data_IF_083349145855
#
_entry.id   IF_083349145855
#
_cell.length_a   1.000
_cell.length_b   1.000
_cell.length_c   1.000
_cell.angle_alpha   90.00
_cell.angle_beta   90.00
_cell.angle_gamma   90.00
#
_symmetry.space_group_name_H-M   'P 1'
#
loop_
_entity.id
_entity.type
_entity.pdbx_description
1 polymer ?
#
# COMPACT_ATOMS: atom_id res chain seq x y z
N UNK A 1 4.76 9.90 15.21
CA UNK A 1 3.67 10.47 15.12
C UNK A 1 3.18 9.84 15.43
N UNK A 2 2.01 10.00 15.54
CA UNK A 2 1.19 9.76 15.49
C UNK A 2 -0.12 10.17 15.14
N UNK A 3 -0.28 10.16 13.87
CA UNK A 3 -1.76 10.35 13.28
C UNK A 3 -2.35 9.69 14.31
N UNK A 4 -2.03 8.52 14.69
CA UNK A 4 -2.93 7.71 15.67
C UNK A 4 -3.76 8.56 16.78
N UNK A 5 -2.94 9.13 17.61
CA UNK A 5 -2.85 10.31 18.74
C UNK A 5 -4.66 11.13 18.51
N UNK A 6 -4.94 11.23 17.44
CA UNK A 6 -5.80 12.58 16.99
C UNK A 6 -7.28 11.57 16.84
N UNK A 7 -6.94 10.58 15.89
CA UNK A 7 -7.69 9.58 15.09
C UNK A 7 -8.29 8.96 15.96
N UNK A 8 -9.93 8.09 15.59
CA UNK A 8 -10.11 7.23 16.39
C UNK A 8 -9.34 5.83 16.23
N UNK A 9 -9.35 5.10 17.54
CA UNK A 9 -8.44 3.78 16.85
C UNK A 9 -8.94 2.95 16.54
N UNK A 10 -8.55 2.61 14.95
CA UNK A 10 -9.30 1.44 14.37
C UNK A 10 -8.93 -0.03 14.77
N UNK A 11 -10.36 -0.91 14.26
CA UNK A 11 -9.93 -2.09 15.34
C UNK A 11 -8.97 -3.29 14.67
N UNK A 12 -8.53 -2.67 13.51
CA UNK A 12 -7.49 -3.49 12.37
C UNK A 12 -5.68 -2.88 13.07
N UNK A 13 -5.97 -2.04 13.79
CA UNK A 13 -4.58 -1.19 14.31
C UNK A 13 -3.94 -2.74 15.58
N UNK A 14 -2.97 -2.79 15.33
CA UNK A 14 -2.25 -3.54 16.02
C UNK A 14 -1.01 -4.40 15.31
N UNK A 15 -0.49 -5.31 16.17
CA UNK A 15 1.15 -6.04 15.34
C UNK A 15 0.84 -7.85 15.91
N UNK A 16 0.66 -8.26 14.57
CA UNK A 16 0.59 -9.49 14.60
C UNK A 16 2.05 -10.25 14.55
N UNK A 17 2.16 -11.51 15.18
CA UNK A 17 3.59 -12.10 15.61
C UNK A 17 3.45 -13.05 14.72
N UNK A 18 4.22 -13.17 13.59
CA UNK A 18 4.75 -14.31 12.32
C UNK A 18 5.48 -15.19 12.76
N UNK A 19 5.02 -16.45 12.00
CA UNK A 19 5.35 -17.94 12.22
C UNK A 19 6.89 -17.51 11.23
N UNK A 20 7.04 -16.85 10.00
CA UNK A 20 7.80 -16.22 9.43
C UNK A 20 8.81 -15.27 9.84
N UNK A 21 9.25 -14.75 11.12
CA UNK A 21 10.18 -14.33 12.21
C UNK A 21 10.00 -13.09 12.42
N UNK A 22 8.73 -12.34 12.28
CA UNK A 22 8.87 -11.09 11.90
C UNK A 22 7.38 -10.83 12.64
N UNK A 23 7.24 -9.61 12.94
CA UNK A 23 6.01 -8.64 13.02
C UNK A 23 5.03 -8.05 12.04
N UNK A 24 3.98 -8.23 12.18
CA UNK A 24 3.26 -7.60 11.09
C UNK A 24 2.17 -6.22 11.53
N UNK A 25 1.65 -5.13 10.84
CA UNK A 25 1.18 -4.12 11.33
C UNK A 25 -0.59 -4.70 10.81
N UNK A 26 -1.44 -5.10 11.37
CA UNK A 26 -2.72 -5.16 11.22
C UNK A 26 -3.73 -6.49 11.53
N UNK A 27 -4.46 -6.43 13.05
CA UNK A 27 -4.91 -7.70 13.47
C UNK A 27 -6.05 -8.52 12.59
N UNK A 28 -6.30 -7.51 11.66
CA UNK A 28 -7.28 -8.86 10.74
C UNK A 28 -6.64 -8.56 9.32
N UNK A 29 -5.12 -8.31 8.80
CA UNK A 29 -4.25 -8.18 7.93
C UNK A 29 -4.27 -6.91 7.11
N UNK A 30 -3.66 -6.95 6.33
CA UNK A 30 -3.41 -5.53 5.75
C UNK A 30 -3.30 -5.43 3.99
N UNK A 31 -3.85 -4.17 3.33
CA UNK A 31 -3.92 -4.45 2.30
C UNK A 31 -3.72 -2.82 1.47
N UNK A 32 -3.07 -3.26 -0.07
CA UNK A 32 -2.51 -2.16 -0.08
C UNK A 32 -3.00 -1.40 -1.80
N UNK A 33 -2.66 -0.68 -2.36
CA UNK A 33 -3.15 -0.23 -4.07
C UNK A 33 -2.00 -0.19 -4.94
N UNK A 34 -1.90 -1.14 -5.36
CA UNK A 34 -0.52 -1.18 -6.85
C UNK A 34 -1.64 -0.40 -8.21
N UNK A 35 -1.25 1.08 -7.72
CA UNK A 35 -2.12 1.70 -9.12
C UNK A 35 -1.24 1.86 -9.96
N UNK A 36 -1.76 1.20 -11.27
CA UNK A 36 -1.57 1.63 -12.17
C UNK A 36 -1.97 2.94 -13.84
N UNK A 37 -0.84 3.25 -13.97
CA UNK A 37 -1.21 4.14 -15.29
C UNK A 37 0.20 4.18 -15.92
N UNK A 38 -0.11 3.56 -17.81
CA UNK A 38 0.68 3.19 -18.47
C UNK A 38 1.05 2.31 -18.11
N UNK A 39 2.89 2.55 -18.10
CA UNK A 39 4.10 1.61 -17.86
C UNK A 39 4.35 2.33 -16.45
N UNK A 40 3.63 3.28 -15.38
CA UNK A 40 4.14 3.48 -14.31
C UNK A 40 3.22 2.96 -13.07
N UNK A 41 3.69 2.81 -12.09
CA UNK A 41 2.97 2.93 -10.84
C UNK A 41 3.50 3.74 -9.91
N UNK A 42 1.98 4.14 -9.46
CA UNK A 42 1.96 5.31 -8.17
C UNK A 42 2.88 4.64 -6.65
N UNK A 43 3.71 5.50 -6.46
CA UNK A 43 4.41 5.24 -5.48
C UNK A 43 4.85 6.47 -4.14
N UNK A 44 4.51 6.02 -2.99
CA UNK A 44 4.90 7.00 -2.09
C UNK A 44 6.35 6.73 -1.73
N UNK A 45 7.40 8.11 -1.35
CA UNK A 45 8.59 8.20 -0.44
C UNK A 45 7.80 8.14 1.04
N UNK A 46 8.10 7.29 2.01
CA UNK A 46 7.80 7.19 3.10
C UNK A 46 8.66 7.99 4.36
N UNK A 47 8.12 8.91 4.82
CA UNK A 47 8.65 9.96 5.56
C UNK A 47 9.80 9.25 6.76
N UNK A 48 11.02 9.91 6.78
CA UNK A 48 11.93 9.13 7.38
C UNK A 48 11.00 9.06 9.12
N UNK A 49 10.24 9.43 9.85
CA UNK A 49 9.78 9.41 11.10
C UNK A 49 8.66 8.01 11.38
N UNK A 50 8.19 7.57 10.03
CA UNK A 50 7.83 6.40 10.12
C UNK A 50 8.30 5.40 10.21
N UNK A 51 7.80 3.76 10.48
CA UNK A 51 8.11 2.96 10.39
C UNK A 51 9.04 2.64 8.55
N UNK A 52 10.08 2.10 8.59
CA UNK A 52 11.05 1.71 7.45
C UNK A 52 10.60 3.28 7.01
N UNK A 53 11.01 3.96 7.28
CA UNK A 53 11.09 5.25 7.09
C UNK A 53 12.14 5.62 5.60
N UNK A 54 11.78 6.79 5.33
CA UNK A 54 12.85 6.66 3.85
C UNK A 54 12.85 5.62 2.74
N UNK A 55 11.96 4.46 3.00
CA UNK A 55 11.64 3.59 1.53
C UNK A 55 10.47 3.89 1.01
N UNK A 56 10.72 3.56 -0.26
CA UNK A 56 9.23 3.38 -1.38
C UNK A 56 8.58 2.35 -1.61
N UNK A 57 7.22 2.48 -1.71
CA UNK A 57 6.31 1.56 -1.26
C UNK A 57 4.97 1.99 -2.14
N UNK A 58 3.67 0.97 -2.21
CA UNK A 58 2.57 1.72 -2.06
C UNK A 58 1.84 2.30 -1.38
N UNK A 59 1.05 2.92 -1.48
CA UNK A 59 -0.02 3.06 -0.22
C UNK A 59 -0.80 2.02 0.68
N UNK A 60 -1.06 1.78 1.53
CA UNK A 60 -1.69 0.54 2.20
C UNK A 60 -1.74 0.60 4.18
N UNK A 61 -2.18 0.10 4.86
CA UNK A 61 -2.23 -0.16 6.49
C UNK A 61 -2.88 -1.29 6.48
N UNK A 62 -3.23 -0.87 7.81
CA UNK A 62 -3.74 -2.45 8.57
C UNK A 62 -6.00 -2.00 7.87
N UNK A 63 -6.32 -3.40 7.68
CA UNK A 63 -7.39 -3.81 7.40
C UNK A 63 -8.65 -3.76 8.45
N UNK A 64 -9.68 -3.19 8.71
CA UNK A 64 -10.10 -3.51 10.04
C UNK A 64 -10.89 -4.66 9.39
N UNK A 65 -12.06 -4.95 10.85
CA UNK A 65 -12.77 -6.48 10.67
C UNK A 65 -13.57 -6.36 9.48
N UNK A 66 -14.21 -5.21 9.48
CA UNK A 66 -15.26 -5.09 8.46
C UNK A 66 -15.40 -4.93 7.20
N UNK A 67 -13.96 -4.54 6.27
CA UNK A 67 -13.58 -4.25 5.27
C UNK A 67 -13.12 -5.04 4.78
N UNK A 68 -13.71 -5.12 3.25
CA UNK A 68 -12.52 -6.30 2.26
C UNK A 68 -11.00 -5.36 2.15
N UNK A 69 -10.73 -6.36 1.07
CA UNK A 69 -9.35 -5.93 0.63
C UNK A 69 -9.38 -4.93 0.18
N UNK A 70 -9.91 -4.55 -1.00
CA UNK A 70 -10.49 -3.48 -1.80
C UNK A 70 -10.88 -2.33 -1.02
N UNK A 71 -11.86 -2.41 -0.03
CA UNK A 71 -12.19 -1.29 0.99
C UNK A 71 -11.38 -0.59 1.37
N UNK A 72 -10.12 -1.83 2.41
CA UNK A 72 -9.29 -1.45 2.70
C UNK A 72 -8.62 -0.57 1.87
N UNK A 73 -7.66 -0.95 1.26
CA UNK A 73 -6.79 -0.18 -0.11
C UNK A 73 -7.41 1.02 -0.35
N UNK A 74 -8.65 0.95 -1.00
CA UNK A 74 -8.60 2.34 -1.68
C UNK A 74 -8.86 2.95 -0.07
N UNK A 75 -9.35 2.56 0.97
CA UNK A 75 -9.79 4.13 2.20
C UNK A 75 -7.81 4.23 2.51
N UNK A 76 -6.91 3.92 2.00
CA UNK A 76 -5.62 3.73 3.24
C UNK A 76 -5.11 4.83 1.66
N UNK A 77 -5.34 4.44 0.76
CA UNK A 77 -4.93 5.36 -0.39
C UNK A 77 -5.57 6.93 -0.30
N UNK A 78 -7.10 7.11 -0.38
CA UNK A 78 -7.64 7.96 0.03
C UNK A 78 -6.79 9.25 1.32
N UNK A 79 -6.55 8.07 2.28
CA UNK A 79 -6.11 9.32 3.42
C UNK A 79 -4.31 9.44 2.99
N UNK A 80 -3.55 8.63 2.25
CA UNK A 80 -2.57 8.67 2.17
C UNK A 80 -1.64 9.65 1.04
N UNK A 81 -2.46 9.35 -0.09
CA UNK A 81 -2.11 10.19 -1.56
C UNK A 81 -3.47 10.66 -1.90
N UNK A 82 -5.01 10.69 -1.67
CA UNK A 82 -5.76 11.43 -1.71
C UNK A 82 -6.55 11.24 -2.94
N UNK A 83 -6.89 10.14 -3.30
CA UNK A 83 -7.61 9.37 -4.44
C UNK A 83 -8.96 8.62 -3.65
N UNK A 84 -9.92 8.50 -5.07
CA UNK A 84 -11.09 8.35 -4.57
C UNK A 84 -11.20 6.83 -5.33
N UNK A 85 -12.34 5.93 -5.16
CA UNK A 85 -12.41 4.98 -5.57
C UNK A 85 -13.10 5.04 -7.22
N UNK A 86 -13.65 6.16 -7.24
CA UNK A 86 -14.44 6.25 -8.81
C UNK A 86 -13.15 7.10 -9.76
N UNK A 87 -12.37 6.90 -9.31
CA UNK A 87 -11.09 7.35 -10.30
C UNK A 87 -10.19 6.36 -10.58
N UNK A 88 -10.61 4.77 -10.53
CA UNK A 88 -9.87 3.75 -10.97
C UNK A 88 -10.95 2.61 -11.05
N UNK A 89 -9.89 1.67 -11.52
CA UNK A 89 -10.84 0.19 -11.75
C UNK A 89 -9.85 -0.81 -11.21
N UNK A 90 -10.53 -1.28 -10.28
CA UNK A 90 -10.29 -2.39 -9.65
C UNK A 90 -9.89 -3.78 -10.63
N UNK A 91 -8.63 -4.43 -10.60
CA UNK A 91 -8.83 -5.67 -11.10
C UNK A 91 -8.37 -6.84 -10.20
N UNK A 92 -7.10 -7.57 -10.84
CA UNK A 92 -6.87 -8.68 -9.30
C UNK A 92 -6.39 -8.88 -8.26
N UNK A 93 -6.37 -9.39 -7.22
CA UNK A 93 -5.96 -9.22 -6.43
C UNK A 93 -4.71 -10.13 -5.90
N UNK A 94 -3.62 -9.93 -5.82
CA UNK A 94 -2.60 -10.62 -5.14
C UNK A 94 -2.22 -10.77 -3.48
N UNK A 95 -2.29 -11.58 -2.97
CA UNK A 95 -2.35 -12.56 -1.74
C UNK A 95 -1.31 -12.68 -0.87
N UNK A 96 -0.29 -11.96 -0.20
CA UNK A 96 0.55 -12.82 0.31
C UNK A 96 0.32 -13.43 1.82
N UNK A 97 -0.23 -14.57 1.61
CA UNK A 97 -0.58 -15.25 3.27
C UNK A 97 0.39 -15.95 3.90
N UNK A 98 0.94 -15.25 4.87
CA UNK A 98 1.39 -15.56 6.22
C UNK A 98 0.76 -17.10 6.87
N UNK A 99 -0.45 -17.29 7.23
CA UNK A 99 -1.20 -18.17 7.44
C UNK A 99 -1.92 -17.19 8.92
N UNK A 100 -1.39 -16.76 9.99
CA UNK A 100 -1.77 -15.96 10.77
C UNK A 100 -1.87 -14.11 10.18
N UNK A 101 -1.63 -13.77 9.00
CA UNK A 101 -1.59 -12.38 9.02
C UNK A 101 -1.70 -12.44 7.66
N UNK A 102 -1.73 -11.31 6.23
CA UNK A 102 -2.18 -11.91 4.94
C UNK A 102 -1.94 -9.99 4.25
N UNK A 103 -0.99 -9.90 3.53
CA UNK A 103 -1.28 -8.52 2.93
C UNK A 103 -1.74 -9.05 1.25
N UNK A 104 -2.52 -8.02 1.00
CA UNK A 104 -3.71 -7.82 -0.11
C UNK A 104 -2.89 -6.89 -0.83
N UNK A 105 -2.27 -7.31 -2.28
CA UNK A 105 -2.19 -6.01 -3.30
C UNK A 105 -2.99 -5.82 -3.91
N UNK A 106 -4.18 -4.86 -3.73
CA UNK A 106 -4.91 -4.40 -4.92
C UNK A 106 -4.41 -3.69 -6.17
N UNK A 107 -4.10 -4.72 -7.78
CA UNK A 107 -4.16 -3.93 -8.89
C UNK A 107 -5.56 -3.12 -9.34
N UNK A 108 -5.03 -1.85 -9.61
CA UNK A 108 -6.21 -1.48 -10.15
C UNK A 108 -5.60 -0.60 -11.21
N UNK A 109 -6.28 0.47 -12.14
CA UNK A 109 -6.03 1.07 -13.32
C UNK A 109 -6.18 2.56 -13.26
N UNK A 110 -5.71 3.54 -13.06
CA UNK A 110 -5.66 4.53 -12.73
C UNK A 110 -6.68 5.58 -13.94
N UNK A 111 -7.83 6.17 -13.77
CA UNK A 111 -8.52 7.09 -14.69
C UNK A 111 -7.82 8.44 -14.91
N UNK A 112 -7.96 8.48 -16.00
CA UNK A 112 -7.46 9.96 -16.88
C UNK A 112 -7.01 11.05 -15.62
N UNK A 113 -8.12 11.10 -15.25
CA UNK A 113 -8.60 12.60 -14.27
C UNK A 113 -7.98 12.25 -13.07
N UNK A 114 -7.46 11.25 -12.50
CA UNK A 114 -6.47 10.99 -11.55
C UNK A 114 -5.65 11.74 -11.11
N UNK A 115 -5.38 12.27 -9.80
CA UNK A 115 -4.19 13.04 -9.50
C UNK A 115 -3.59 12.70 -8.04
N UNK A 116 -2.59 12.53 -8.04
CA UNK A 116 -2.49 11.56 -6.68
C UNK A 116 -1.41 12.95 -6.00
N UNK A 117 -1.37 13.13 -4.55
CA UNK A 117 -0.76 13.51 -4.14
C UNK A 117 -0.20 13.51 -2.62
N UNK A 118 1.00 13.88 -1.40
CA UNK A 118 0.53 13.98 -0.07
C UNK A 118 -0.22 14.03 0.90
N UNK A 119 -1.57 13.56 0.84
CA UNK A 119 -2.63 13.94 1.36
C UNK A 119 -2.19 14.02 3.40
N UNK A 120 -0.97 13.35 3.59
CA UNK A 120 -0.86 13.10 5.11
C UNK A 120 0.85 13.31 5.10
N UNK A 121 1.00 13.26 6.29
CA UNK A 121 2.69 13.82 6.86
C UNK A 121 3.37 12.33 6.43
N UNK A 122 3.31 11.20 6.28
CA UNK A 122 3.45 9.88 6.36
C UNK A 122 4.74 9.70 4.95
N UNK A 123 4.16 10.54 3.71
CA UNK A 123 4.72 10.34 2.68
C UNK A 123 5.92 12.00 2.25
N UNK A 124 7.18 11.75 2.17
CA UNK A 124 7.30 13.16 1.69
C UNK A 124 7.66 13.35 0.41
N UNK A 125 7.46 12.37 -0.32
CA UNK A 125 7.20 12.45 -2.36
C UNK A 125 6.23 11.16 -2.60
N UNK A 126 5.16 11.62 -3.51
CA UNK A 126 4.39 10.70 -4.25
C UNK A 126 4.67 11.05 -5.66
N UNK A 127 4.92 9.92 -6.68
CA UNK A 127 5.31 9.55 -7.76
C UNK A 127 4.55 8.66 -8.55
N UNK A 128 4.68 8.57 -10.21
CA UNK A 128 4.53 7.93 -11.23
C UNK A 128 5.83 7.33 -11.44
N UNK A 129 5.95 6.13 -11.10
CA UNK A 129 7.63 5.81 -11.36
C UNK A 129 7.49 4.43 -12.25
N UNK A 130 8.54 4.52 -13.29
CA UNK A 130 8.00 3.73 -14.52
C UNK A 130 8.81 1.95 -13.69
N UNK A 131 7.74 1.14 -14.31
CA UNK A 131 7.52 -0.05 -13.65
C UNK A 131 9.23 -0.94 -13.64
N UNK A 132 10.23 -0.76 -14.85
CA UNK A 132 11.27 -0.87 -14.87
C UNK A 132 12.35 -0.36 -14.04
N UNK A 133 11.74 0.60 -13.17
CA UNK A 133 12.52 1.61 -12.60
C UNK A 133 12.76 1.01 -11.31
N UNK A 134 11.62 0.71 -10.87
CA UNK A 134 11.01 0.38 -9.32
C UNK A 134 12.32 -0.28 -8.71
N UNK A 135 12.67 -1.37 -9.16
CA UNK A 135 14.00 -2.13 -8.77
C UNK A 135 14.58 -0.90 -8.34
N UNK A 136 15.29 -0.25 -8.66
CA UNK A 136 16.44 0.50 -8.11
C UNK A 136 16.14 1.64 -7.14
N UNK A 137 14.92 1.41 -6.57
CA UNK A 137 14.41 2.39 -5.21
C UNK A 137 14.43 1.66 -4.62
N UNK A 138 14.75 2.51 -2.96
CA UNK A 138 14.68 1.88 -1.91
C UNK A 138 13.47 1.41 -1.28
N UNK A 139 13.40 0.24 -1.76
CA UNK A 139 11.82 -0.31 -1.49
C UNK A 139 11.52 -0.48 0.09
N UNK A 140 10.63 -0.51 0.22
CA UNK A 140 10.12 -1.20 2.17
C UNK A 140 9.83 -2.90 1.56
N UNK A 141 10.89 -3.04 3.23
CA UNK A 141 11.21 -4.67 2.57
C UNK A 141 10.32 -5.43 2.08
N UNK A 142 8.92 -5.49 2.78
CA UNK A 142 7.95 -6.17 1.87
C UNK A 142 7.44 -6.08 0.82
N UNK A 143 7.86 -4.76 0.39
CA UNK A 143 6.95 -4.50 -0.86
C UNK A 143 8.30 -5.09 -2.13
N UNK A 144 9.83 -5.00 -1.62
CA UNK A 144 10.30 -5.78 -2.06
C UNK A 144 10.40 -6.78 -2.52
N UNK A 145 9.98 -7.87 -1.46
CA UNK A 145 9.77 -9.09 -1.57
C UNK A 145 8.86 -9.84 -2.25
N UNK A 146 7.97 -8.83 -2.63
CA UNK A 146 6.14 -9.44 -3.89
C UNK A 146 7.10 -8.44 -4.74
N UNK A 147 7.64 -7.56 -4.77
CA UNK A 147 7.74 -6.96 -6.09
C UNK A 147 8.13 -7.78 -7.81
N UNK A 148 8.76 -8.72 -7.21
CA UNK A 148 9.08 -9.47 -8.86
C UNK A 148 7.63 -10.19 -8.94
N UNK A 149 6.61 -10.41 -8.23
CA UNK A 149 5.54 -11.39 -8.39
C UNK A 149 5.02 -10.46 -9.35
N UNK A 150 4.48 -8.80 -8.81
CA UNK A 150 3.57 -8.23 -9.16
C UNK A 150 4.15 -7.49 -10.34
N UNK A 151 5.32 -7.36 -10.91
CA UNK A 151 5.97 -7.22 -11.90
C UNK A 151 5.28 -7.79 -13.13
N UNK A 152 5.92 -9.26 -12.88
CA UNK A 152 5.43 -10.87 -13.59
C UNK A 152 3.84 -10.34 -14.23
N UNK A 153 2.86 -10.05 -13.11
CA UNK A 153 2.15 -9.69 -13.91
C UNK A 153 1.51 -8.44 -14.55
N UNK A 154 2.09 -7.61 -14.00
CA UNK A 154 1.93 -6.40 -15.00
C UNK A 154 2.33 -6.82 -16.05
N UNK A 155 3.35 -7.53 -16.75
CA UNK A 155 3.85 -8.24 -17.98
C UNK A 155 3.19 -8.63 -18.64
N UNK A 156 2.44 -9.58 -18.35
CA UNK A 156 1.42 -10.45 -18.77
C UNK A 156 0.59 -9.79 -19.51
#
# INVERSE_FOLDING_TARGET
MCKTSLMAHRDGDGWITCNCGGKHWGLHGAAGLLLVRGKTILMQHRAPWVHNGDTWGIPGGARDSHESPIEAAIREAHEEVGISGDQLSTGEIFTDDHGVWAYHTVIASAHDDLVAHEANDESKEVAWIDIDQVVNKNLHPSFANTWPQLLAKLKA
#
